data_IF_550536267111
#
_entry.id   IF_550536267111
#
_cell.length_a   1.000
_cell.length_b   1.000
_cell.length_c   1.000
_cell.angle_alpha   90.00
_cell.angle_beta   90.00
_cell.angle_gamma   90.00
#
_symmetry.space_group_name_H-M   'P 1'
#
loop_
_entity.id
_entity.type
_entity.pdbx_description
1 polymer ?
#
# COMPACT_ATOMS: atom_id res chain seq x y z
N UNK A 1 29.96 -14.05 -1.56
CA UNK A 1 28.53 -14.75 -1.39
C UNK A 1 27.32 -13.46 -1.53
N UNK A 2 27.33 -12.86 -2.48
CA UNK A 2 26.47 -11.56 -2.30
C UNK A 2 24.77 -11.84 -2.21
N UNK A 3 24.12 -12.08 -0.93
CA UNK A 3 22.87 -12.06 -1.08
C UNK A 3 22.41 -10.64 -1.58
N UNK A 4 21.57 -10.95 -2.97
CA UNK A 4 21.20 -9.70 -3.91
C UNK A 4 19.79 -9.27 -3.01
N UNK A 5 19.56 -8.30 -2.80
CA UNK A 5 18.10 -7.55 -2.16
C UNK A 5 17.22 -8.08 -3.14
N UNK A 6 17.10 -8.98 -3.88
CA UNK A 6 15.88 -8.74 -4.85
C UNK A 6 15.49 -10.27 -3.95
N UNK A 7 15.87 -10.94 -3.53
CA UNK A 7 15.41 -11.94 -2.76
C UNK A 7 14.47 -11.85 -1.83
N UNK A 8 15.02 -10.51 -0.90
CA UNK A 8 14.43 -10.38 0.53
C UNK A 8 12.80 -9.81 0.35
N UNK A 9 12.91 -8.56 -0.95
CA UNK A 9 11.29 -7.94 -1.39
C UNK A 9 10.71 -8.67 -2.01
N UNK A 10 10.83 -9.76 -2.73
CA UNK A 10 10.15 -10.98 -3.21
C UNK A 10 9.37 -11.84 -2.28
N UNK A 11 10.32 -12.37 -1.71
CA UNK A 11 10.03 -13.02 -0.19
C UNK A 11 8.72 -12.78 0.57
N UNK A 12 9.22 -11.40 1.23
CA UNK A 12 8.61 -10.49 2.08
C UNK A 12 7.47 -9.72 1.31
N UNK A 13 7.40 -9.78 -0.02
CA UNK A 13 5.50 -10.09 -0.59
C UNK A 13 4.63 -11.20 -0.43
N UNK A 14 5.67 -12.13 -0.99
CA UNK A 14 4.98 -13.37 -0.83
C UNK A 14 4.29 -13.84 0.86
N UNK A 15 4.84 -13.29 2.13
CA UNK A 15 4.45 -12.83 2.82
C UNK A 15 3.17 -12.39 3.07
N UNK A 16 2.69 -11.51 2.35
CA UNK A 16 1.30 -10.59 2.28
C UNK A 16 -0.24 -11.09 1.97
N UNK A 17 0.11 -12.25 2.07
CA UNK A 17 -1.41 -12.93 2.20
C UNK A 17 -2.51 -12.38 2.33
N UNK A 18 -2.42 -11.78 3.44
CA UNK A 18 -3.45 -11.40 4.20
C UNK A 18 -3.36 -9.86 3.95
N UNK A 19 -3.14 -8.91 3.61
CA UNK A 19 -3.32 -7.82 3.13
C UNK A 19 -2.39 -7.38 4.11
N UNK A 20 -0.94 -6.26 3.53
CA UNK A 20 -0.20 -5.25 4.18
C UNK A 20 -0.37 -3.95 4.48
N UNK A 21 -0.22 -2.73 5.90
CA UNK A 21 -0.81 -1.90 5.66
C UNK A 21 0.09 -0.86 4.47
N UNK A 22 -0.31 -0.31 4.04
CA UNK A 22 0.35 1.04 2.98
C UNK A 22 1.70 1.68 3.72
N UNK A 23 1.52 1.67 4.82
CA UNK A 23 2.59 2.10 5.54
C UNK A 23 3.66 1.39 6.05
N UNK A 24 3.60 0.17 6.35
CA UNK A 24 4.51 -0.76 6.42
C UNK A 24 5.64 -1.05 5.10
N UNK A 25 4.35 -1.20 3.71
CA UNK A 25 5.18 -1.46 2.44
C UNK A 25 5.99 -0.40 2.44
N UNK A 26 5.35 0.77 3.11
CA UNK A 26 6.48 2.40 2.44
C UNK A 26 8.20 1.91 2.83
N UNK A 27 7.61 1.54 4.79
CA UNK A 27 8.97 1.41 5.29
C UNK A 27 9.77 0.05 4.31
N UNK A 28 9.29 -1.33 3.86
CA UNK A 28 10.21 -1.69 3.21
C UNK A 28 10.82 -0.86 1.76
N UNK A 29 9.91 -0.56 1.59
CA UNK A 29 10.61 0.14 0.14
C UNK A 29 11.59 1.30 0.60
N UNK A 30 11.60 1.47 1.70
CA UNK A 30 12.72 3.15 1.82
C UNK A 30 11.69 4.21 1.33
N UNK A 31 10.67 4.32 1.64
CA UNK A 31 9.99 5.63 1.57
C UNK A 31 9.31 5.77 2.77
N UNK A 32 8.99 6.90 3.18
CA UNK A 32 8.31 7.50 4.51
C UNK A 32 6.81 7.18 4.00
N UNK A 33 6.34 6.64 5.67
CA UNK A 33 4.76 6.43 5.23
C UNK A 33 3.80 7.52 5.01
N UNK A 34 4.62 9.31 5.24
CA UNK A 34 3.48 10.30 4.67
C UNK A 34 3.89 10.72 3.14
N UNK A 35 4.55 9.99 2.91
CA UNK A 35 5.34 10.15 1.52
C UNK A 35 4.20 9.37 0.74
N UNK A 36 4.54 8.20 0.47
CA UNK A 36 3.70 7.32 0.00
C UNK A 36 1.99 7.33 -0.07
N UNK A 37 1.18 7.65 1.21
CA UNK A 37 0.00 8.02 1.11
C UNK A 37 -0.13 9.75 0.38
N UNK A 38 0.91 10.22 0.56
CA UNK A 38 0.66 11.58 -0.48
C UNK A 38 1.15 11.17 -2.06
N UNK A 39 1.69 10.55 -2.68
CA UNK A 39 2.10 9.94 -3.99
C UNK A 39 1.06 9.12 -4.25
N UNK A 40 0.21 8.11 -3.91
CA UNK A 40 -0.67 7.27 -3.77
C UNK A 40 -2.26 8.98 -4.09
N UNK A 41 -2.53 9.60 -3.46
CA UNK A 41 -3.40 10.40 -3.58
C UNK A 41 -3.25 11.60 -4.84
N UNK A 42 -2.27 11.64 -5.06
CA UNK A 42 -1.82 12.37 -6.21
C UNK A 42 -2.11 12.00 -7.28
N UNK A 43 -1.36 10.50 -7.67
CA UNK A 43 -1.71 9.40 -9.17
C UNK A 43 -3.32 9.18 -8.63
N UNK A 44 -4.25 9.54 -7.77
CA UNK A 44 -6.07 8.92 -7.59
C UNK A 44 -5.17 7.63 -7.82
N UNK A 45 -4.83 6.92 -6.90
CA UNK A 45 -4.83 5.33 -6.35
C UNK A 45 -5.51 5.25 -4.78
N UNK A 46 -5.27 6.25 -3.99
CA UNK A 46 -6.17 6.69 -3.00
C UNK A 46 -7.11 8.22 -3.30
N UNK A 47 -8.21 8.23 -2.30
CA UNK A 47 -9.15 9.41 -2.46
C UNK A 47 -8.32 10.52 -1.37
N UNK A 48 -8.22 11.47 -1.68
CA UNK A 48 -7.48 12.62 -1.01
C UNK A 48 -8.92 13.00 0.18
N UNK A 49 -10.17 12.83 0.33
CA UNK A 49 -10.84 13.69 0.77
C UNK A 49 -12.09 12.83 1.17
N UNK A 50 -12.64 13.72 2.21
CA UNK A 50 -14.36 13.31 2.61
C UNK A 50 -13.69 12.01 3.41
N UNK A 51 -15.22 11.22 4.35
CA UNK A 51 -15.17 9.76 4.88
C UNK A 51 -14.76 8.94 4.38
N UNK A 52 -13.95 9.14 2.73
CA UNK A 52 -13.49 8.24 1.99
C UNK A 52 -11.93 8.34 2.30
N UNK A 53 -11.18 9.17 2.73
CA UNK A 53 -9.80 9.46 2.98
C UNK A 53 -8.97 8.32 3.00
N UNK A 54 -7.80 8.11 1.87
CA UNK A 54 -7.14 6.95 2.44
C UNK A 54 -7.68 5.36 1.59
N UNK A 55 -9.02 5.78 1.19
CA UNK A 55 -9.11 4.41 0.10
C UNK A 55 -9.25 4.57 -1.07
N UNK A 56 -8.98 3.06 -1.58
CA UNK A 56 -8.36 2.86 -2.63
C UNK A 56 -9.59 3.06 -3.88
N UNK A 57 -9.32 3.57 -4.90
CA UNK A 57 -10.46 3.78 -5.74
C UNK A 57 -11.10 2.43 -6.27
N UNK A 58 -12.19 1.76 -6.37
CA UNK A 58 -12.98 0.45 -6.81
C UNK A 58 -12.20 0.03 -8.02
N UNK A 59 -11.73 0.95 -8.77
CA UNK A 59 -10.83 0.22 -10.11
C UNK A 59 -9.49 -1.11 -9.56
N UNK A 60 -9.37 -0.12 -8.37
CA UNK A 60 -7.85 -0.81 -8.01
C UNK A 60 -8.09 -1.84 -6.79
N UNK A 61 -9.24 -1.76 -6.11
CA UNK A 61 -10.13 -2.81 -5.75
C UNK A 61 -10.12 -4.03 -6.07
N UNK A 62 -11.13 -3.80 -7.75
CA UNK A 62 -11.69 -4.44 -8.57
C UNK A 62 -9.85 -5.65 -9.38
N UNK A 63 -9.22 -4.67 -9.86
CA UNK A 63 -8.08 -5.18 -10.06
C UNK A 63 -6.90 -6.22 -8.92
N UNK A 64 -7.68 -5.97 -7.38
CA UNK A 64 -7.06 -6.92 -6.73
C UNK A 64 -6.00 -6.33 -5.89
N UNK A 65 -5.21 -5.36 -6.21
CA UNK A 65 -4.27 -4.64 -5.51
C UNK A 65 -4.25 -4.08 -4.19
N UNK A 66 -5.58 -3.64 -3.86
CA UNK A 66 -5.53 -3.23 -2.94
C UNK A 66 -6.99 -3.89 -2.32
N UNK A 67 -7.27 -3.90 -0.67
CA UNK A 67 -8.86 -4.35 0.01
C UNK A 67 -8.77 -3.09 1.11
N UNK A 68 -10.18 -3.27 1.50
CA UNK A 68 -10.55 -2.44 2.25
C UNK A 68 -10.96 -3.32 3.37
N UNK A 69 -10.70 -3.20 4.25
CA UNK A 69 -11.20 -3.61 5.46
C UNK A 69 -12.06 -3.23 6.23
N UNK A 70 -13.25 -2.99 6.88
CA UNK A 70 -14.12 -2.49 7.69
C UNK A 70 -13.85 -2.84 8.85
N UNK A 71 -13.50 -2.05 9.96
CA UNK A 71 -12.88 -2.34 11.33
C UNK A 71 -14.28 -1.45 12.50
N UNK A 72 -15.28 -1.93 13.44
CA UNK A 72 -15.73 -1.05 13.82
C UNK A 72 -14.82 -0.75 15.25
N UNK A 73 -14.89 0.45 15.89
CA UNK A 73 -13.77 0.63 16.59
C UNK A 73 -14.95 1.96 17.65
N UNK A 74 -14.76 1.70 18.53
CA UNK A 74 -16.43 2.23 19.58
C UNK A 74 -14.96 3.69 19.97
N UNK A 75 -15.62 4.46 20.10
CA UNK A 75 -15.23 5.91 20.40
C UNK A 75 -16.13 6.77 21.21
N UNK A 76 -16.14 6.93 22.30
CA UNK A 76 -16.99 7.96 23.47
C UNK A 76 -17.86 7.23 23.09
N UNK A 77 -18.62 5.99 23.14
CA UNK A 77 -19.81 5.56 23.19
C UNK A 77 -20.37 5.44 22.28
N UNK A 78 -20.18 5.76 21.13
CA UNK A 78 -20.55 5.64 19.34
C UNK A 78 -19.33 4.50 19.29
N UNK A 79 -20.09 3.52 18.23
CA UNK A 79 -19.59 2.47 17.56
C UNK A 79 -19.08 3.22 16.05
N UNK A 80 -17.82 3.65 15.46
CA UNK A 80 -17.87 4.12 14.16
C UNK A 80 -17.28 3.02 13.47
N UNK A 81 -17.46 3.16 12.22
CA UNK A 81 -17.15 2.11 11.60
C UNK A 81 -15.32 2.81 10.72
N UNK A 82 -14.65 2.12 10.93
CA UNK A 82 -13.80 2.69 10.71
C UNK A 82 -13.32 1.69 9.06
N UNK A 83 -12.55 2.55 8.05
CA UNK A 83 -12.31 1.97 7.18
C UNK A 83 -10.78 1.68 6.96
N UNK A 84 -9.93 0.53 6.87
CA UNK A 84 -8.33 0.57 6.55
C UNK A 84 -8.37 -0.19 5.12
N UNK A 85 -7.51 0.31 4.38
CA UNK A 85 -6.53 -0.19 3.18
C UNK A 85 -5.42 -0.47 3.32
N UNK A 86 -5.73 -2.33 2.73
CA UNK A 86 -4.59 -2.88 2.74
C UNK A 86 -4.01 -3.38 1.28
N UNK A 87 -2.71 -3.13 0.60
CA UNK A 87 -2.42 -3.58 -0.09
C UNK A 87 -1.90 -4.83 -0.19
N UNK A 88 -2.15 -5.50 -1.20
CA UNK A 88 -2.18 -6.67 -1.37
C UNK A 88 -1.10 -7.36 -1.73
N UNK A 89 -0.16 -8.87 -2.04
CA UNK A 89 1.09 -8.96 -2.66
C UNK A 89 1.02 -8.58 -4.16
N UNK A 90 -0.12 -8.57 -4.84
CA UNK A 90 -0.41 -8.40 -6.14
C UNK A 90 -0.31 -6.66 -6.01
N UNK A 91 -0.86 -5.83 -5.28
CA UNK A 91 -0.91 -4.40 -5.16
C UNK A 91 0.54 -4.40 -4.81
N UNK A 92 1.57 -4.55 -4.24
CA UNK A 92 2.99 -4.39 -3.85
C UNK A 92 3.63 -4.77 -5.12
N UNK A 93 3.83 -5.59 -5.74
CA UNK A 93 4.37 -5.70 -6.89
C UNK A 93 4.12 -4.79 -8.40
N UNK A 94 2.63 -4.46 -8.04
CA UNK A 94 2.02 -3.20 -8.85
C UNK A 94 2.92 -2.01 -8.57
N UNK A 95 2.67 -1.42 -7.36
CA UNK A 95 3.18 -0.78 -6.55
C UNK A 95 4.70 -0.12 -6.87
N UNK A 96 5.42 -1.40 -6.65
CA UNK A 96 6.78 -1.01 -6.58
C UNK A 96 7.24 -0.58 -8.50
N UNK A 97 6.25 -1.56 -9.42
CA UNK A 97 6.86 -1.59 -10.85
C UNK A 97 6.48 0.07 -11.00
N UNK A 98 5.25 0.32 -10.58
CA UNK A 98 4.75 1.83 -10.55
C UNK A 98 5.39 2.98 -9.73
N UNK A 99 6.21 2.89 -9.14
CA UNK A 99 7.64 3.73 -8.43
C UNK A 99 8.47 3.69 -8.87
N UNK A 100 8.75 2.83 -9.70
CA UNK A 100 10.03 2.57 -10.34
C UNK A 100 10.08 3.20 -11.68
N UNK A 101 8.87 2.88 -12.23
CA UNK A 101 8.37 4.28 -13.75
C UNK A 101 8.20 5.20 -13.43
N UNK A 102 8.17 5.95 -12.29
CA UNK A 102 7.46 7.04 -11.89
C UNK A 102 9.08 7.70 -11.18
N UNK A 103 9.96 7.29 -11.15
CA UNK A 103 11.62 7.32 -10.69
C UNK A 103 11.55 7.34 -9.24
N UNK A 104 10.60 7.32 -8.64
CA UNK A 104 10.27 7.43 -7.35
C UNK A 104 11.19 6.36 -6.62
N UNK A 105 11.24 5.23 -6.70
CA UNK A 105 12.13 4.56 -6.66
C UNK A 105 13.00 3.89 -7.53
N UNK A 106 14.34 3.73 -7.05
CA UNK A 106 15.59 3.60 -8.18
C UNK A 106 15.35 1.76 -8.29
N UNK A 107 15.20 1.69 -9.68
CA UNK A 107 15.50 0.37 -9.81
C UNK A 107 16.88 -0.04 -9.32
N UNK A 108 17.12 -0.81 -8.65
CA UNK A 108 18.47 -1.19 -8.29
C UNK A 108 18.52 -2.10 -9.04
N UNK A 109 19.67 -1.79 -10.32
CA UNK A 109 20.62 -2.24 -11.14
C UNK A 109 21.00 -3.48 -10.36
N UNK A 110 20.88 -4.80 -10.87
CA UNK A 110 21.05 -6.05 -10.40
C UNK A 110 22.54 -6.15 -10.15
#
# INVERSE_FOLDING_TARGET
MEAAPKVDFADRIAGADKGALIGNFAKTVGLGPKKIFSILREHRILMAGGERHNLPFQEYIDRGYFTVKQSTYETNDEARIGQTTLITGKGELWLTKRFIDLGILKARAA
#
